data_IF_503104827258
#
_entry.id   IF_503104827258
#
_cell.length_a   1.000
_cell.length_b   1.000
_cell.length_c   1.000
_cell.angle_alpha   90.00
_cell.angle_beta   90.00
_cell.angle_gamma   90.00
#
_symmetry.space_group_name_H-M   'P 1'
#
loop_
_entity.id
_entity.type
_entity.pdbx_description
1 polymer ?
#
# COMPACT_ATOMS: atom_id res chain seq x y z
N UNK A 1 -38.94 -52.96 -11.67
CA UNK A 1 -38.46 -52.20 -12.56
C UNK A 1 -39.45 -50.93 -12.38
N UNK A 2 -38.64 -49.77 -12.19
CA UNK A 2 -39.42 -48.45 -11.98
C UNK A 2 -39.58 -47.94 -13.18
N UNK A 3 -41.02 -47.97 -13.36
CA UNK A 3 -41.68 -47.36 -14.35
C UNK A 3 -41.85 -45.84 -14.13
N UNK A 4 -40.70 -45.05 -14.45
CA UNK A 4 -40.54 -43.58 -15.05
C UNK A 4 -41.81 -43.03 -15.80
N UNK A 5 -42.57 -42.45 -14.67
CA UNK A 5 -43.20 -41.88 -15.64
C UNK A 5 -42.88 -40.40 -16.82
N UNK A 6 -43.46 -40.52 -17.62
CA UNK A 6 -42.88 -39.43 -18.39
C UNK A 6 -42.63 -38.00 -17.75
N UNK A 7 -43.60 -37.72 -16.85
CA UNK A 7 -43.26 -36.52 -15.86
C UNK A 7 -41.82 -36.65 -15.23
N UNK A 8 -41.40 -37.64 -14.55
CA UNK A 8 -40.29 -37.80 -13.98
C UNK A 8 -38.92 -37.41 -14.68
N UNK A 9 -39.12 -37.83 -15.79
CA UNK A 9 -38.38 -37.41 -17.03
C UNK A 9 -38.00 -35.54 -16.94
N UNK A 10 -39.15 -34.97 -17.31
CA UNK A 10 -39.65 -33.56 -17.51
C UNK A 10 -39.00 -33.05 -16.26
N UNK A 11 -38.95 -33.40 -14.82
CA UNK A 11 -38.39 -32.94 -13.53
C UNK A 11 -36.67 -33.18 -13.33
N UNK A 12 -36.24 -34.31 -14.13
CA UNK A 12 -34.72 -34.01 -14.52
C UNK A 12 -34.53 -33.62 -15.12
N UNK A 13 -35.43 -33.59 -16.41
CA UNK A 13 -34.59 -32.83 -17.17
C UNK A 13 -34.38 -31.02 -17.12
N UNK A 14 -35.37 -30.39 -16.11
CA UNK A 14 -35.62 -29.44 -15.64
C UNK A 14 -34.42 -28.99 -14.68
N UNK A 15 -34.19 -29.67 -14.00
CA UNK A 15 -33.07 -29.67 -13.20
C UNK A 15 -31.72 -29.52 -13.74
N UNK A 16 -31.67 -30.58 -14.95
CA UNK A 16 -30.07 -30.82 -15.19
C UNK A 16 -29.75 -29.35 -16.16
N UNK A 17 -31.41 -29.00 -16.81
CA UNK A 17 -31.00 -27.43 -17.40
C UNK A 17 -30.86 -26.60 -16.31
N UNK A 18 -31.05 -26.35 -15.46
CA UNK A 18 -31.01 -25.05 -14.50
C UNK A 18 -29.24 -25.31 -13.94
N UNK A 19 -28.96 -26.76 -13.27
CA UNK A 19 -27.77 -26.55 -13.22
C UNK A 19 -26.40 -26.26 -14.29
N UNK A 20 -27.03 -26.64 -15.90
CA UNK A 20 -26.05 -26.23 -16.91
C UNK A 20 -25.99 -24.57 -17.05
N UNK A 21 -27.44 -23.76 -16.94
CA UNK A 21 -27.22 -22.22 -16.81
C UNK A 21 -26.65 -21.99 -15.57
N UNK A 22 -27.00 -22.33 -14.39
CA UNK A 22 -26.25 -22.29 -13.38
C UNK A 22 -24.34 -22.16 -13.74
N UNK A 23 -23.91 -23.45 -14.15
CA UNK A 23 -22.45 -23.38 -14.62
C UNK A 23 -21.78 -22.16 -15.49
N UNK A 24 -22.93 -21.86 -16.21
CA UNK A 24 -23.04 -21.18 -17.56
C UNK A 24 -22.82 -19.48 -16.94
N UNK A 25 -23.35 -19.09 -15.78
CA UNK A 25 -23.67 -18.06 -15.19
C UNK A 25 -22.26 -17.73 -14.52
N UNK A 26 -21.48 -18.85 -14.40
CA UNK A 26 -20.10 -18.22 -13.54
C UNK A 26 -18.68 -18.61 -14.34
N UNK A 27 -18.84 -18.78 -15.85
CA UNK A 27 -17.70 -19.46 -16.77
C UNK A 27 -17.21 -18.08 -17.51
N UNK A 28 -17.93 -16.94 -16.83
CA UNK A 28 -16.77 -15.65 -16.97
C UNK A 28 -17.15 -15.05 -18.42
N UNK A 29 -18.04 -14.92 -18.64
CA UNK A 29 -19.00 -13.81 -19.22
C UNK A 29 -19.54 -12.68 -18.90
N UNK A 30 -19.91 -11.75 -19.88
CA UNK A 30 -20.36 -10.10 -19.83
C UNK A 30 -21.28 -10.27 -18.52
N UNK A 31 -21.58 -9.05 -17.45
CA UNK A 31 -22.08 -9.26 -16.64
C UNK A 31 -24.12 -9.38 -16.48
N UNK A 32 -24.08 -8.67 -17.83
CA UNK A 32 -25.50 -8.84 -18.22
C UNK A 32 -26.02 -10.22 -19.22
N UNK A 33 -25.12 -11.22 -19.48
CA UNK A 33 -25.09 -12.24 -19.87
C UNK A 33 -25.10 -13.63 -18.65
N UNK A 34 -24.43 -13.29 -17.66
CA UNK A 34 -24.18 -14.15 -16.37
C UNK A 34 -25.46 -13.92 -15.48
N UNK A 35 -25.89 -12.69 -15.44
CA UNK A 35 -27.24 -12.21 -14.44
C UNK A 35 -28.46 -13.14 -15.60
N UNK A 36 -28.49 -12.85 -16.61
CA UNK A 36 -29.08 -13.62 -17.50
C UNK A 36 -29.73 -15.04 -17.41
N UNK A 37 -28.51 -15.71 -17.11
CA UNK A 37 -28.57 -17.22 -17.27
C UNK A 37 -28.41 -17.52 -15.77
N UNK A 38 -28.25 -17.19 -14.59
CA UNK A 38 -28.21 -17.27 -13.22
C UNK A 38 -29.93 -17.01 -13.47
N UNK A 39 -30.26 -15.99 -13.34
CA UNK A 39 -31.80 -15.44 -13.74
C UNK A 39 -32.85 -16.85 -14.13
N UNK A 40 -32.50 -17.62 -15.57
CA UNK A 40 -32.78 -18.36 -16.07
C UNK A 40 -32.59 -20.34 -14.89
N UNK A 41 -31.47 -20.27 -14.74
CA UNK A 41 -31.43 -21.47 -13.93
C UNK A 41 -32.17 -21.38 -12.42
N UNK A 42 -32.47 -19.90 -12.23
CA UNK A 42 -33.45 -19.68 -10.52
C UNK A 42 -34.74 -20.24 -10.84
N UNK A 43 -35.62 -20.00 -12.13
CA UNK A 43 -36.78 -19.95 -12.79
C UNK A 43 -36.93 -21.32 -12.89
N UNK A 44 -35.75 -22.47 -13.63
CA UNK A 44 -36.47 -23.98 -13.81
C UNK A 44 -36.48 -24.20 -12.41
N UNK A 45 -35.02 -23.85 -11.60
CA UNK A 45 -34.95 -24.56 -10.29
C UNK A 45 -36.54 -24.59 -9.52
N UNK A 46 -37.31 -23.27 -9.40
CA UNK A 46 -38.50 -22.89 -8.95
C UNK A 46 -39.52 -23.65 -8.89
N UNK A 47 -39.65 -23.82 -10.93
CA UNK A 47 -40.65 -24.91 -11.41
C UNK A 47 -40.77 -26.27 -11.28
N UNK A 48 -39.10 -26.64 -10.90
CA UNK A 48 -38.99 -27.95 -10.73
C UNK A 48 -39.09 -28.19 -9.67
N UNK A 49 -39.16 -27.20 -8.61
CA UNK A 49 -39.99 -27.79 -7.32
C UNK A 49 -41.41 -27.55 -7.02
N UNK A 50 -41.57 -26.87 -7.83
CA UNK A 50 -43.73 -26.54 -7.90
C UNK A 50 -43.73 -28.05 -8.40
N UNK A 51 -43.50 -28.20 -9.71
CA UNK A 51 -43.64 -29.56 -10.29
C UNK A 51 -43.87 -30.85 -9.10
N UNK A 52 -42.85 -30.77 -8.64
CA UNK A 52 -42.40 -31.66 -7.36
C UNK A 52 -43.42 -31.78 -6.10
N UNK A 53 -43.31 -30.38 -5.71
CA UNK A 53 -44.45 -30.02 -4.33
C UNK A 53 -45.86 -30.47 -5.15
N UNK A 54 -46.58 -30.09 -5.97
CA UNK A 54 -47.71 -30.75 -6.94
C UNK A 54 -47.96 -32.39 -6.53
N UNK A 55 -46.63 -32.89 -6.67
CA UNK A 55 -46.62 -34.56 -6.81
C UNK A 55 -46.20 -35.28 -5.20
N UNK A 56 -45.82 -34.42 -4.17
CA UNK A 56 -45.86 -35.11 -3.29
C UNK A 56 -47.65 -35.04 -2.71
N UNK A 57 -47.38 -36.47 -2.25
CA UNK A 57 -48.83 -37.26 -1.56
C UNK A 57 -49.52 -36.53 -0.38
N UNK A 58 -49.97 -35.68 -0.14
CA UNK A 58 -49.92 -35.05 0.89
C UNK A 58 -51.48 -35.43 1.23
N UNK A 59 -51.98 -36.80 0.68
CA UNK A 59 -53.03 -37.50 1.03
C UNK A 59 -52.92 -39.01 2.30
N UNK A 60 -52.65 -38.28 3.38
CA UNK A 60 -52.83 -39.32 4.63
C UNK A 60 -54.18 -40.49 4.55
N UNK A 61 -54.17 -41.47 4.46
CA UNK A 61 -55.04 -42.55 4.28
C UNK A 61 -55.96 -42.47 5.63
N UNK A 62 -56.52 -41.52 6.35
CA UNK A 62 -57.74 -41.08 6.66
C UNK A 62 -59.18 -40.44 6.20
N UNK A 63 -59.85 -39.86 7.13
CA UNK A 63 -60.92 -39.33 7.16
C UNK A 63 -60.49 -37.74 6.20
N UNK A 64 -61.70 -37.50 5.50
CA UNK A 64 -61.91 -36.06 4.56
C UNK A 64 -61.12 -34.86 5.49
N UNK A 65 -61.00 -35.00 6.77
CA UNK A 65 -61.48 -34.07 7.78
C UNK A 65 -59.62 -34.16 7.96
N UNK A 66 -59.27 -35.60 8.47
CA UNK A 66 -58.13 -35.29 9.06
C UNK A 66 -57.01 -35.20 7.79
N UNK A 67 -57.21 -35.43 6.55
CA UNK A 67 -56.17 -34.97 5.39
C UNK A 67 -56.15 -33.50 5.38
N UNK A 68 -56.95 -33.02 5.67
CA UNK A 68 -57.30 -30.96 5.81
C UNK A 68 -56.20 -30.70 6.95
N UNK A 69 -56.55 -31.61 8.16
CA UNK A 69 -55.56 -31.04 8.86
C UNK A 69 -54.29 -31.18 8.71
N UNK A 70 -54.06 -32.27 8.40
CA UNK A 70 -52.46 -32.14 8.19
C UNK A 70 -51.89 -31.72 6.69
N UNK A 71 -52.81 -30.97 5.32
CA UNK A 71 -52.14 -30.22 5.04
C UNK A 71 -52.06 -28.83 5.53
N UNK A 72 -52.88 -28.53 6.45
CA UNK A 72 -52.95 -27.03 6.81
C UNK A 72 -51.90 -27.18 7.76
N UNK A 73 -51.64 -28.19 8.50
CA UNK A 73 -50.08 -28.11 9.60
C UNK A 73 -48.87 -28.02 8.38
N UNK A 74 -48.69 -28.79 7.52
CA UNK A 74 -47.41 -28.78 6.56
C UNK A 74 -47.21 -27.60 5.80
N UNK A 75 -48.63 -26.71 5.50
CA UNK A 75 -48.46 -25.49 4.79
C UNK A 75 -48.13 -24.67 5.69
N UNK A 76 -48.42 -24.77 7.07
CA UNK A 76 -48.16 -23.58 8.25
C UNK A 76 -46.77 -23.88 8.90
N UNK A 77 -46.12 -25.17 8.73
CA UNK A 77 -44.95 -25.30 8.99
C UNK A 77 -44.06 -25.20 8.14
N UNK A 78 -44.67 -24.87 6.39
CA UNK A 78 -43.47 -24.23 5.04
C UNK A 78 -43.70 -22.82 5.35
N UNK A 79 -44.58 -22.23 5.58
CA UNK A 79 -45.15 -20.76 5.84
C UNK A 79 -43.70 -20.41 7.12
N UNK A 80 -43.50 -20.76 7.99
CA UNK A 80 -43.11 -20.76 9.32
C UNK A 80 -42.00 -20.74 9.03
N UNK A 81 -41.20 -22.15 8.36
CA UNK A 81 -39.77 -21.98 7.63
C UNK A 81 -39.33 -20.72 7.14
N UNK A 82 -40.32 -20.49 6.35
CA UNK A 82 -40.10 -19.59 5.05
C UNK A 82 -39.72 -18.10 5.82
N UNK A 83 -40.98 -18.21 6.69
CA UNK A 83 -40.47 -16.60 7.81
C UNK A 83 -39.47 -16.73 8.42
N UNK A 84 -39.08 -17.89 9.25
CA UNK A 84 -37.57 -17.82 9.82
C UNK A 84 -36.82 -17.59 9.07
N UNK A 85 -36.67 -18.23 8.23
CA UNK A 85 -35.36 -18.28 6.89
C UNK A 85 -35.22 -16.48 6.41
N UNK A 86 -36.28 -15.71 6.19
CA UNK A 86 -36.61 -14.66 6.01
C UNK A 86 -36.15 -13.36 7.17
N UNK A 87 -36.54 -13.71 8.73
CA UNK A 87 -35.91 -13.09 9.71
C UNK A 87 -34.84 -13.43 9.89
N UNK A 88 -34.43 -14.90 9.96
CA UNK A 88 -32.67 -15.10 9.75
C UNK A 88 -31.65 -14.35 9.05
N UNK A 89 -32.21 -14.11 7.63
CA UNK A 89 -31.51 -12.97 6.55
C UNK A 89 -31.53 -11.55 6.55
N UNK A 90 -32.92 -11.18 7.37
CA UNK A 90 -32.88 -9.84 7.53
C UNK A 90 -32.00 -9.46 9.09
N UNK A 91 -32.69 -10.05 9.73
CA UNK A 91 -31.68 -9.77 11.22
C UNK A 91 -29.98 -10.01 10.95
N UNK A 92 -29.63 -10.69 10.23
CA UNK A 92 -28.06 -11.52 9.52
C UNK A 92 -28.17 -11.13 8.12
N UNK A 93 -27.66 -9.39 7.83
CA UNK A 93 -26.73 -9.34 6.63
C UNK A 93 -25.46 -9.84 6.25
N UNK A 94 -25.66 -11.12 6.10
CA UNK A 94 -24.40 -11.39 5.66
C UNK A 94 -24.25 -11.20 4.14
N UNK A 95 -22.91 -10.37 4.23
CA UNK A 95 -22.63 -10.19 2.61
C UNK A 95 -21.73 -11.36 2.24
N UNK A 96 -21.49 -12.05 0.68
CA UNK A 96 -21.03 -12.94 0.63
C UNK A 96 -20.44 -12.24 -0.57
N UNK A 97 -19.08 -11.72 -0.55
CA UNK A 97 -18.08 -11.47 -2.32
C UNK A 97 -18.16 -12.55 -2.38
N UNK A 98 -18.53 -13.16 -4.01
CA UNK A 98 -18.49 -13.63 -5.09
C UNK A 98 -17.07 -13.15 -5.41
N UNK A 99 -16.60 -11.98 -5.78
CA UNK A 99 -15.78 -11.67 -6.71
C UNK A 99 -14.20 -12.63 -6.37
N UNK A 100 -13.46 -13.00 -7.16
CA UNK A 100 -12.41 -13.89 -7.25
C UNK A 100 -10.94 -12.52 -6.27
N UNK A 101 -11.36 -11.69 -6.29
CA UNK A 101 -10.67 -10.62 -5.61
C UNK A 101 -11.00 -9.55 -4.79
N UNK A 102 -12.29 -10.10 -3.82
CA UNK A 102 -12.65 -9.73 -2.42
C UNK A 102 -12.63 -8.10 -2.70
N UNK A 103 -13.30 -7.91 -4.30
CA UNK A 103 -13.21 -6.35 -4.28
C UNK A 103 -14.37 -5.48 -3.97
N UNK A 104 -15.68 -6.51 -2.64
CA UNK A 104 -16.88 -5.67 -2.42
C UNK A 104 -16.42 -6.39 -1.44
N UNK A 105 -15.36 -6.43 -0.62
CA UNK A 105 -15.23 -6.68 0.78
C UNK A 105 -14.01 -5.22 1.67
N UNK A 106 -14.37 -4.97 2.47
CA UNK A 106 -14.06 -4.23 3.17
C UNK A 106 -12.68 -4.28 3.56
N UNK A 107 -11.43 -3.19 3.04
CA UNK A 107 -10.52 -3.40 3.61
C UNK A 107 -10.03 -3.89 5.04
N UNK A 108 -9.83 -5.02 5.30
CA UNK A 108 -9.24 -5.55 6.41
C UNK A 108 -8.65 -4.51 7.49
N UNK A 109 -7.73 -3.76 7.46
CA UNK A 109 -7.53 -2.46 8.29
C UNK A 109 -8.84 -1.78 8.90
N UNK A 110 -9.51 -1.32 8.08
CA UNK A 110 -10.87 -0.35 8.15
C UNK A 110 -11.85 -1.47 9.16
N UNK A 111 -11.99 -2.73 8.70
CA UNK A 111 -12.55 -4.07 9.83
C UNK A 111 -12.10 -4.54 11.17
N UNK A 112 -10.72 -4.50 11.49
CA UNK A 112 -9.90 -5.08 12.28
C UNK A 112 -9.81 -3.72 13.58
N UNK A 113 -10.12 -2.30 12.67
CA UNK A 113 -9.96 -1.46 13.96
C UNK A 113 -11.89 -0.94 14.22
N UNK A 114 -12.73 -1.37 13.19
CA UNK A 114 -14.23 -1.08 13.23
C UNK A 114 -14.69 -2.15 14.54
N UNK A 115 -13.76 -3.60 14.25
CA UNK A 115 -14.01 -4.82 15.43
C UNK A 115 -13.87 -4.41 16.73
N UNK A 116 -12.68 -3.52 16.94
CA UNK A 116 -12.78 -2.80 18.09
C UNK A 116 -12.62 -1.50 18.96
N UNK A 117 -13.90 -1.30 18.15
CA UNK A 117 -14.72 -0.20 18.59
C UNK A 117 -14.77 -0.04 20.26
N UNK A 118 -14.04 0.65 20.98
CA UNK A 118 -14.92 1.34 22.25
C UNK A 118 -15.51 2.62 22.23
N UNK A 119 -15.64 3.82 21.73
CA UNK A 119 -16.08 4.94 21.52
C UNK A 119 -16.84 4.66 20.05
N UNK A 120 -18.12 5.68 20.32
CA UNK A 120 -18.67 6.10 19.06
C UNK A 120 -17.71 6.54 17.72
N UNK A 121 -17.49 6.42 16.68
CA UNK A 121 -17.06 7.43 15.64
C UNK A 121 -18.11 7.15 14.55
N UNK A 122 -17.95 8.73 14.03
CA UNK A 122 -18.57 9.28 12.93
C UNK A 122 -17.80 9.40 11.67
N UNK A 123 -18.17 8.63 10.68
CA UNK A 123 -17.58 9.24 9.38
C UNK A 123 -18.87 9.87 8.40
N UNK A 124 -18.12 10.91 8.03
CA UNK A 124 -19.07 11.50 6.74
C UNK A 124 -17.83 11.58 5.73
N UNK A 125 -18.54 10.54 4.62
CA UNK A 125 -18.21 11.00 2.97
C UNK A 125 -18.50 11.95 2.33
N UNK A 126 -17.93 12.69 2.12
CA UNK A 126 -17.96 13.89 0.81
C UNK A 126 -17.85 13.05 -0.81
N UNK A 127 -18.90 12.64 -1.27
CA UNK A 127 -18.10 12.10 -2.38
C UNK A 127 -18.76 12.29 -3.81
N UNK A 128 -17.84 12.32 -4.93
CA UNK A 128 -18.52 12.94 -6.05
C UNK A 128 -19.10 11.54 -6.93
N UNK A 129 -20.42 12.25 -6.80
CA UNK A 129 -21.30 10.68 -7.60
C UNK A 129 -21.12 10.04 -9.16
N UNK A 130 -20.43 11.40 -9.56
CA UNK A 130 -19.72 10.80 -10.98
C UNK A 130 -18.17 10.10 -10.50
N UNK A 131 -17.46 9.84 -10.04
CA UNK A 131 -16.45 8.82 -9.64
C UNK A 131 -16.47 7.74 -9.40
N UNK A 132 -16.44 6.59 -10.39
CA UNK A 132 -17.01 5.12 -9.77
C UNK A 132 -16.35 4.75 -8.45
N UNK A 133 -14.60 5.28 -8.41
CA UNK A 133 -14.26 4.63 -7.46
C UNK A 133 -14.54 5.51 -6.35
N UNK A 134 -15.08 6.30 -5.97
CA UNK A 134 -16.07 7.18 -4.69
C UNK A 134 -16.88 6.42 -4.40
N UNK A 135 -17.76 6.46 -5.30
CA UNK A 135 -19.11 5.39 -5.06
C UNK A 135 -18.73 4.14 -4.77
N UNK A 136 -17.80 3.38 -5.28
CA UNK A 136 -17.46 1.85 -4.57
C UNK A 136 -16.56 2.05 -3.66
N UNK A 137 -15.91 2.80 -3.22
CA UNK A 137 -15.58 3.39 -2.00
C UNK A 137 -16.65 3.22 -0.32
N UNK A 138 -17.79 4.51 -1.28
CA UNK A 138 -18.76 4.63 -0.29
C UNK A 138 -19.76 3.35 0.27
N UNK A 139 -19.96 2.71 -0.93
CA UNK A 139 -20.51 0.95 -0.80
C UNK A 139 -19.88 0.18 -0.03
N UNK A 140 -18.61 -0.04 0.31
CA UNK A 140 -17.46 -0.48 1.09
C UNK A 140 -17.72 -0.27 2.45
N UNK A 141 -17.28 0.94 3.45
CA UNK A 141 -18.08 2.02 4.04
C UNK A 141 -18.98 1.50 4.46
N UNK A 142 -19.97 1.75 3.78
CA UNK A 142 -21.80 1.33 4.54
C UNK A 142 -21.81 -0.06 4.70
N UNK A 143 -21.20 -1.01 4.09
CA UNK A 143 -20.95 -2.35 4.77
C UNK A 143 -20.34 -2.52 5.87
N UNK A 144 -19.28 -1.86 5.97
CA UNK A 144 -18.14 -1.86 6.90
C UNK A 144 -19.14 -0.90 8.00
N UNK A 145 -19.77 0.09 8.09
CA UNK A 145 -20.64 0.94 8.88
C UNK A 145 -21.75 -0.04 9.42
N UNK A 146 -22.85 -0.69 8.72
CA UNK A 146 -23.76 -1.87 8.77
C UNK A 146 -23.46 -2.75 10.04
N UNK A 147 -22.05 -3.59 9.91
CA UNK A 147 -21.58 -4.40 10.97
C UNK A 147 -21.00 -3.91 12.32
N UNK A 148 -21.55 -2.61 12.44
CA UNK A 148 -20.90 -1.99 13.68
C UNK A 148 -21.63 -1.11 14.52
N UNK A 149 -22.36 -1.34 15.34
CA UNK A 149 -23.30 -0.04 16.07
C UNK A 149 -23.06 1.20 16.37
N UNK A 150 -21.25 1.11 16.80
CA UNK A 150 -20.78 2.11 17.03
C UNK A 150 -19.96 3.37 15.86
N UNK A 151 -20.15 2.29 14.86
CA UNK A 151 -19.99 3.20 13.20
C UNK A 151 -20.77 4.22 12.91
N UNK A 152 -21.35 5.23 12.96
CA UNK A 152 -22.34 6.13 11.98
C UNK A 152 -21.91 6.36 11.02
N UNK A 153 -22.19 5.94 9.77
CA UNK A 153 -21.86 6.31 9.01
C UNK A 153 -22.96 7.47 8.20
N UNK A 154 -22.20 8.64 7.12
CA UNK A 154 -23.46 9.37 6.30
C UNK A 154 -22.40 9.67 5.22
N UNK A 155 -22.99 9.16 3.87
CA UNK A 155 -22.55 9.75 2.71
C UNK A 155 -23.32 11.12 2.19
N UNK A 156 -22.28 11.98 1.75
CA UNK A 156 -22.92 13.24 1.05
C UNK A 156 -22.40 13.84 -0.43
N UNK A 157 -23.17 13.55 -1.37
CA UNK A 157 -22.89 14.14 -2.66
C UNK A 157 -22.66 15.58 -2.60
N UNK A 158 -21.11 16.27 -2.95
CA UNK A 158 -20.90 17.29 -2.68
C UNK A 158 -21.28 18.33 -3.50
N UNK A 159 -21.34 18.03 -4.74
CA UNK A 159 -22.30 18.92 -6.31
C UNK A 159 -23.46 19.28 -5.40
N UNK A 160 -24.45 18.08 -4.60
CA UNK A 160 -25.59 18.53 -4.37
C UNK A 160 -25.89 19.34 -2.92
N UNK A 161 -24.86 19.08 -1.74
CA UNK A 161 -24.83 19.83 -1.06
C UNK A 161 -23.48 21.09 -0.05
N UNK A 162 -23.07 21.64 -1.01
CA UNK A 162 -22.17 22.16 -1.26
C UNK A 162 -21.41 22.92 0.12
N UNK A 163 -22.59 23.85 0.88
CA UNK A 163 -22.83 24.35 2.10
C UNK A 163 -22.21 23.35 3.12
N UNK A 164 -22.94 22.12 3.70
CA UNK A 164 -22.21 21.34 4.38
C UNK A 164 -21.01 21.20 3.97
N UNK A 165 -20.16 20.89 3.21
CA UNK A 165 -18.82 20.54 3.06
C UNK A 165 -17.97 21.93 3.49
N UNK A 166 -18.54 22.89 2.84
CA UNK A 166 -17.70 23.94 3.48
C UNK A 166 -18.06 24.26 4.89
N UNK A 167 -18.80 24.23 5.84
CA UNK A 167 -19.07 24.51 7.15
C UNK A 167 -18.47 23.65 7.88
N UNK A 168 -18.17 22.01 7.43
CA UNK A 168 -16.80 21.13 8.03
C UNK A 168 -15.38 21.57 7.34
N UNK A 169 -15.15 22.57 6.36
CA UNK A 169 -14.11 22.23 5.99
C UNK A 169 -13.38 21.83 5.05
N UNK A 170 -14.21 21.22 4.35
CA UNK A 170 -13.98 20.10 3.12
C UNK A 170 -13.77 21.24 1.74
N UNK A 171 -12.43 21.08 1.09
CA UNK A 171 -12.42 21.85 0.03
C UNK A 171 -11.95 20.87 -0.97
N UNK A 172 -11.84 19.73 -0.87
CA UNK A 172 -11.74 18.70 -1.89
C UNK A 172 -12.76 17.53 -1.87
N UNK A 173 -13.00 17.07 -3.68
CA UNK A 173 -13.59 15.83 -3.39
C UNK A 173 -13.16 14.93 -2.90
N UNK A 174 -14.07 13.70 -2.78
CA UNK A 174 -13.77 12.28 -2.09
C UNK A 174 -13.07 12.45 -0.47
N UNK A 175 -13.59 13.45 0.29
CA UNK A 175 -12.95 13.65 1.59
C UNK A 175 -13.80 13.13 2.45
N UNK A 176 -13.35 12.06 3.32
CA UNK A 176 -13.58 11.30 4.55
C UNK A 176 -13.66 12.09 5.55
N UNK A 177 -14.46 12.66 6.40
CA UNK A 177 -14.47 13.17 7.83
C UNK A 177 -14.31 12.40 8.85
N UNK A 178 -13.77 11.82 9.87
CA UNK A 178 -13.40 11.11 10.85
C UNK A 178 -13.99 11.64 12.29
N UNK A 179 -14.67 11.18 12.89
CA UNK A 179 -14.94 12.22 14.38
C UNK A 179 -15.38 11.64 14.96
N UNK A 180 -14.21 11.25 16.42
CA UNK A 180 -14.67 10.62 17.90
C UNK A 180 -14.39 11.53 18.88
N UNK A 181 -15.77 12.07 19.13
CA UNK A 181 -15.75 12.61 20.60
C UNK A 181 -15.57 14.43 19.54
N UNK A 182 -14.47 15.18 20.31
CA UNK A 182 -14.06 16.59 19.78
C UNK A 182 -12.77 16.27 19.23
N UNK A 183 -12.25 14.79 18.97
CA UNK A 183 -11.33 14.91 17.44
C UNK A 183 -11.80 14.58 16.21
N UNK A 184 -11.16 15.22 15.46
CA UNK A 184 -11.92 15.79 14.09
C UNK A 184 -10.35 15.53 12.94
N UNK A 185 -10.07 14.51 11.75
CA UNK A 185 -9.54 14.43 11.34
C UNK A 185 -10.27 14.21 9.51
N UNK A 186 -9.49 14.60 8.61
CA UNK A 186 -10.24 14.92 7.31
C UNK A 186 -8.94 14.53 6.50
N UNK A 187 -9.56 13.51 5.55
CA UNK A 187 -8.61 13.03 4.77
C UNK A 187 -8.97 13.06 3.43
N UNK A 188 -8.53 13.65 2.27
CA UNK A 188 -8.89 14.05 0.96
C UNK A 188 -8.21 13.36 0.20
N UNK A 189 -9.21 13.40 -0.99
CA UNK A 189 -8.67 12.26 -2.04
C UNK A 189 -8.68 11.08 -1.81
N UNK A 190 -9.78 10.07 -1.28
CA UNK A 190 -9.65 8.93 -0.88
C UNK A 190 -10.24 8.44 -2.07
N UNK A 191 -9.35 7.60 -2.69
CA UNK A 191 -9.97 6.89 -4.08
C UNK A 191 -9.97 5.04 -3.57
N UNK A 192 -8.72 5.17 -2.66
CA UNK A 192 -8.52 3.75 -1.98
C UNK A 192 -8.91 3.47 -0.71
N UNK A 193 -9.61 2.67 -0.18
CA UNK A 193 -10.82 2.50 1.06
C UNK A 193 -9.46 1.99 2.00
N UNK A 194 -8.46 1.55 1.70
CA UNK A 194 -7.24 1.34 2.83
C UNK A 194 -6.91 2.32 3.11
N UNK A 195 -6.84 3.20 2.98
CA UNK A 195 -6.42 5.19 4.03
C UNK A 195 -7.87 5.37 4.83
N UNK A 196 -8.75 4.90 4.73
CA UNK A 196 -10.04 5.19 5.84
C UNK A 196 -9.55 4.91 7.51
N UNK A 197 -8.48 2.69 6.84
CA UNK A 197 -8.58 2.16 8.28
C UNK A 197 -7.30 3.46 8.81
N UNK A 198 -6.70 3.78 8.15
CA UNK A 198 -5.51 4.61 9.21
C UNK A 198 -6.22 5.89 9.19
N UNK A 199 -7.45 6.45 8.90
CA UNK A 199 -7.98 8.21 9.59
C UNK A 199 -8.65 7.59 10.56
N UNK A 200 -9.17 6.35 10.56
CA UNK A 200 -9.78 5.94 11.76
C UNK A 200 -8.62 5.42 13.09
N UNK A 201 -7.54 5.00 12.60
CA UNK A 201 -7.04 4.77 13.72
C UNK A 201 -6.15 5.97 14.24
N UNK A 202 -5.94 7.34 13.35
CA UNK A 202 -5.53 8.49 13.65
C UNK A 202 -6.30 9.38 14.81
N UNK A 203 -7.84 8.85 14.24
CA UNK A 203 -8.39 9.97 14.62
C UNK A 203 -8.71 9.15 16.66
N UNK A 204 -8.82 7.43 16.39
CA UNK A 204 -9.37 7.22 17.71
C UNK A 204 -8.27 7.02 18.98
N UNK A 205 -6.71 7.37 18.48
CA UNK A 205 -5.63 7.71 19.29
C UNK A 205 -5.89 8.85 19.96
N UNK A 206 -6.03 8.33 21.33
CA UNK A 206 -6.04 9.97 22.25
C UNK A 206 -4.80 10.44 22.38
N UNK A 207 -3.20 9.63 21.96
CA UNK A 207 -1.80 10.68 21.93
C UNK A 207 -1.52 10.49 20.91
N UNK A 208 -1.14 11.74 20.07
CA UNK A 208 -0.09 11.93 19.27
C UNK A 208 0.80 10.39 19.25
N UNK A 209 1.83 10.24 18.42
CA UNK A 209 2.52 9.30 18.23
C UNK A 209 3.89 10.09 17.60
N UNK A 210 4.97 9.87 18.03
CA UNK A 210 6.03 11.11 18.01
C UNK A 210 7.12 10.54 17.07
N UNK A 211 7.36 10.10 15.95
CA UNK A 211 9.10 9.94 15.56
C UNK A 211 9.73 10.98 15.72
N UNK A 212 11.17 10.65 16.46
CA UNK A 212 12.17 11.58 16.48
C UNK A 212 13.46 11.23 15.65
N UNK A 213 12.96 11.52 14.49
CA UNK A 213 14.16 11.73 13.44
C UNK A 213 15.86 11.85 13.99
N UNK A 214 16.83 11.68 13.75
CA UNK A 214 18.38 12.09 14.37
C UNK A 214 18.32 12.69 13.07
N UNK A 215 19.46 13.67 13.16
CA UNK A 215 20.08 14.63 12.11
C UNK A 215 21.02 15.58 12.70
N UNK A 216 22.27 15.31 12.03
CA UNK A 216 23.49 16.02 12.04
C UNK A 216 24.60 15.15 10.90
N UNK A 217 24.16 14.04 10.69
CA UNK A 217 25.20 13.23 10.37
C UNK A 217 25.12 13.04 8.79
N UNK A 218 24.50 13.68 8.28
CA UNK A 218 24.20 13.74 6.62
C UNK A 218 23.24 12.85 6.40
N UNK A 219 22.54 12.67 7.27
CA UNK A 219 21.06 11.71 6.54
C UNK A 219 20.06 13.04 5.77
N UNK A 220 19.78 11.95 5.52
CA UNK A 220 18.49 12.57 4.23
C UNK A 220 17.24 12.44 4.61
N UNK A 221 16.69 12.61 6.25
CA UNK A 221 15.71 13.28 6.69
C UNK A 221 15.07 14.35 6.31
N UNK A 222 14.56 15.27 6.34
CA UNK A 222 13.64 16.49 6.08
C UNK A 222 12.39 16.42 6.48
N UNK A 223 12.10 17.08 7.40
CA UNK A 223 11.16 17.63 7.58
C UNK A 223 10.18 17.86 6.59
N UNK A 224 8.81 17.39 6.51
CA UNK A 224 7.99 17.61 5.12
C UNK A 224 6.92 18.80 5.29
N UNK A 225 7.60 19.74 4.27
CA UNK A 225 6.21 20.79 4.11
C UNK A 225 4.88 19.95 4.04
N UNK A 226 3.68 21.17 4.45
CA UNK A 226 2.67 20.81 4.74
C UNK A 226 1.74 20.38 2.69
N UNK A 227 2.53 20.50 1.91
CA UNK A 227 1.74 21.02 0.69
C UNK A 227 2.88 19.41 -0.02
N UNK A 228 1.91 18.31 -0.52
CA UNK A 228 2.71 17.16 -1.23
C UNK A 228 2.45 17.45 -2.80
N UNK A 229 3.76 17.19 -3.47
CA UNK A 229 4.04 17.53 -4.82
C UNK A 229 4.28 16.40 -5.10
N UNK A 230 4.14 14.89 -5.25
CA UNK A 230 4.50 14.19 -6.47
C UNK A 230 5.10 14.53 -7.72
N UNK A 231 6.15 14.00 -8.05
CA UNK A 231 6.79 14.12 -9.03
C UNK A 231 6.04 13.68 -10.43
N UNK A 232 5.15 14.64 -10.99
CA UNK A 232 4.48 14.49 -11.52
C UNK A 232 5.42 14.42 -12.74
N UNK A 233 5.09 14.54 -13.98
CA UNK A 233 5.95 14.49 -15.78
C UNK A 233 4.59 15.80 -15.68
N UNK A 234 5.09 17.17 -15.19
CA UNK A 234 4.44 18.52 -15.67
C UNK A 234 4.69 18.52 -17.13
N UNK A 235 4.42 18.06 -17.84
CA UNK A 235 4.32 18.50 -19.26
C UNK A 235 4.16 19.78 -19.36
N UNK A 236 4.68 20.66 -19.26
CA UNK A 236 4.68 22.06 -19.66
C UNK A 236 4.09 22.61 -20.84
N UNK A 237 2.54 22.71 -20.81
CA UNK A 237 2.05 23.16 -22.22
C UNK A 237 2.58 24.55 -22.26
N UNK A 238 3.51 24.68 -23.68
CA UNK A 238 3.82 25.95 -24.37
C UNK A 238 5.07 25.92 -25.08
N UNK A 239 5.31 24.69 -25.62
CA UNK A 239 6.40 24.47 -26.58
C UNK A 239 5.87 24.02 -27.61
N UNK A 240 5.89 24.38 -29.16
CA UNK A 240 5.22 23.90 -30.25
C UNK A 240 5.86 23.24 -31.16
N UNK A 241 7.36 21.93 -30.07
CA UNK A 241 7.84 20.95 -31.20
C UNK A 241 7.78 19.98 -30.27
N UNK A 242 7.09 18.96 -30.37
CA UNK A 242 7.59 17.31 -30.63
C UNK A 242 8.94 17.11 -30.15
N UNK A 243 9.55 17.08 -28.60
CA UNK A 243 10.87 17.34 -28.96
C UNK A 243 11.66 17.64 -27.58
N UNK A 244 12.34 16.96 -26.69
CA UNK A 244 12.59 17.19 -25.13
C UNK A 244 11.73 17.86 -24.56
N UNK A 245 10.71 17.22 -23.64
CA UNK A 245 10.39 17.44 -22.26
C UNK A 245 11.29 17.76 -21.35
N UNK A 246 11.36 18.75 -21.03
CA UNK A 246 12.43 18.89 -19.89
C UNK A 246 11.51 18.26 -18.28
N UNK A 247 11.40 16.73 -18.62
CA UNK A 247 11.17 16.78 -17.51
C UNK A 247 11.99 17.29 -16.53
N UNK A 248 11.40 17.82 -15.33
CA UNK A 248 11.43 18.14 -14.01
C UNK A 248 11.75 17.11 -13.12
N UNK A 249 12.35 15.43 -13.68
CA UNK A 249 12.47 14.75 -11.62
C UNK A 249 12.96 15.47 -10.96
N UNK A 250 11.90 15.82 -10.00
CA UNK A 250 12.91 16.17 -8.74
C UNK A 250 13.16 14.44 -8.28
N UNK A 251 14.66 14.39 -8.01
CA UNK A 251 14.80 12.81 -7.51
C UNK A 251 14.36 12.85 -6.31
N UNK A 252 13.44 11.74 -6.07
CA UNK A 252 12.41 11.20 -5.18
C UNK A 252 13.39 11.34 -4.14
N UNK A 253 13.18 12.35 -3.02
CA UNK A 253 14.18 11.91 -1.71
C UNK A 253 13.79 10.95 -1.32
N UNK A 254 14.92 10.01 -0.91
CA UNK A 254 15.07 8.98 -0.24
C UNK A 254 13.81 8.28 0.84
N UNK A 255 13.14 9.43 1.40
CA UNK A 255 11.94 9.01 2.31
C UNK A 255 11.27 9.65 2.39
N UNK A 256 10.75 10.56 1.14
CA UNK A 256 9.23 11.25 0.92
C UNK A 256 8.21 10.66 1.69
N UNK A 257 8.18 8.92 0.34
CA UNK A 257 7.37 7.99 0.28
C UNK A 257 7.05 7.50 2.27
N UNK A 258 7.92 7.33 2.51
CA UNK A 258 8.19 6.88 4.21
C UNK A 258 7.25 7.49 4.96
N UNK A 259 8.05 9.05 4.95
CA UNK A 259 7.28 10.10 5.85
C UNK A 259 5.69 10.40 5.31
N UNK A 260 5.24 10.17 4.44
CA UNK A 260 3.91 10.07 3.44
C UNK A 260 3.07 9.30 4.53
N UNK A 261 3.95 8.06 4.08
CA UNK A 261 2.96 6.46 5.04
C UNK A 261 3.18 6.61 6.55
N UNK A 262 3.69 7.40 6.95
CA UNK A 262 4.08 7.65 8.23
C UNK A 262 2.72 8.68 8.79
N UNK A 263 2.77 9.54 7.96
CA UNK A 263 1.70 10.72 8.10
C UNK A 263 0.35 10.35 8.19
N UNK A 264 0.20 9.46 7.15
CA UNK A 264 -1.13 8.87 6.84
C UNK A 264 -1.70 8.06 7.72
N UNK A 265 -0.55 7.34 8.48
CA UNK A 265 -0.85 6.36 9.37
C UNK A 265 -0.99 7.62 10.76
N UNK A 266 -0.90 8.30 10.66
CA UNK A 266 -1.21 9.28 12.14
C UNK A 266 0.13 9.91 12.85
N UNK A 267 1.43 9.32 12.36
CA UNK A 267 2.58 9.42 13.26
C UNK A 267 2.95 11.34 13.16
N UNK A 268 3.44 11.68 14.10
CA UNK A 268 4.14 12.85 13.78
C UNK A 268 5.54 12.31 13.85
N UNK A 269 6.31 13.87 13.05
CA UNK A 269 8.03 13.39 12.79
C UNK A 269 8.28 14.90 13.28
N UNK A 270 9.91 14.30 14.05
CA UNK A 270 10.18 15.71 14.32
C UNK A 270 11.92 15.64 14.39
N UNK A 271 12.70 16.50 13.44
CA UNK A 271 14.28 16.08 13.53
C UNK A 271 14.93 16.77 14.75
N UNK A 272 16.01 15.52 15.51
CA UNK A 272 16.39 15.82 16.74
C UNK A 272 17.82 16.04 16.32
N UNK A 273 18.58 16.25 16.86
CA UNK A 273 20.46 16.90 17.09
C UNK A 273 21.10 16.37 18.39
N UNK A 274 21.65 15.02 18.16
CA UNK A 274 22.09 14.13 19.27
C UNK A 274 23.52 14.91 19.91
N UNK A 275 23.77 15.98 19.05
CA UNK A 275 25.35 16.69 19.49
C UNK A 275 24.61 17.68 20.34
N UNK A 276 23.45 18.34 19.88
CA UNK A 276 22.94 20.02 20.69
C UNK A 276 21.98 19.28 21.79
N UNK A 277 21.79 17.77 22.47
CA UNK A 277 20.52 17.05 22.90
C UNK A 277 21.12 16.85 24.23
N UNK A 278 21.02 16.79 25.36
CA UNK A 278 21.61 16.21 26.54
C UNK A 278 20.96 15.32 26.64
N UNK A 279 19.44 14.61 26.90
CA UNK A 279 18.22 13.64 26.88
C UNK A 279 17.63 13.68 25.52
N UNK A 280 17.26 12.67 25.34
CA UNK A 280 16.02 12.55 24.18
C UNK A 280 15.02 12.62 24.80
N UNK A 281 13.74 13.71 23.91
CA UNK A 281 12.35 14.27 24.08
C UNK A 281 11.77 12.94 24.88
N UNK A 282 10.91 13.05 25.90
CA UNK A 282 10.24 12.04 26.43
C UNK A 282 9.01 11.48 26.00
N UNK A 283 8.66 12.44 25.05
CA UNK A 283 7.35 12.58 24.04
C UNK A 283 7.53 12.03 22.14
N UNK A 284 9.08 11.25 22.50
CA UNK A 284 9.34 10.40 21.17
C UNK A 284 8.86 8.98 21.38
N UNK A 285 8.02 8.23 20.90
CA UNK A 285 7.63 6.72 20.90
C UNK A 285 8.77 6.03 20.44
N UNK A 286 9.40 6.72 19.41
CA UNK A 286 10.54 5.84 18.50
C UNK A 286 11.66 6.80 18.16
N UNK A 287 12.76 6.74 18.12
CA UNK A 287 13.97 7.39 17.86
C UNK A 287 14.46 6.44 16.34
N UNK A 288 14.74 6.98 15.35
CA UNK A 288 15.03 6.75 13.95
C UNK A 288 16.61 7.33 13.69
N UNK A 289 17.32 6.31 13.49
CA UNK A 289 18.33 7.08 12.91
C UNK A 289 18.53 6.15 11.31
N UNK A 290 18.59 7.18 9.93
CA UNK A 290 18.22 6.58 9.07
C UNK A 290 19.63 7.06 8.06
N UNK A 291 20.44 6.11 7.63
CA UNK A 291 21.34 6.59 6.79
C UNK A 291 22.54 7.79 7.32
N UNK A 292 23.36 7.50 8.48
CA UNK A 292 23.73 8.46 9.05
C UNK A 292 25.23 8.30 7.73
N UNK A 293 26.10 9.19 7.72
CA UNK A 293 27.24 9.47 6.90
C UNK A 293 28.07 9.23 7.74
N UNK A 294 28.38 10.06 8.94
CA UNK A 294 29.74 10.37 9.64
C UNK A 294 29.34 10.15 11.40
N UNK A 295 30.16 9.58 11.47
CA UNK A 295 30.82 9.03 13.06
C UNK A 295 30.25 9.80 14.05
N UNK A 296 29.44 9.13 15.41
CA UNK A 296 28.76 9.53 16.08
C UNK A 296 30.06 9.65 17.63
N UNK A 297 29.62 10.73 18.09
CA UNK A 297 30.74 11.22 18.95
C UNK A 297 30.43 10.08 20.37
N UNK A 298 31.09 10.04 21.67
CA UNK A 298 31.12 9.27 22.36
C UNK A 298 29.74 9.19 22.81
N UNK A 299 29.59 10.95 23.98
CA UNK A 299 28.84 11.32 24.25
C UNK A 299 26.86 11.08 23.73
N UNK A 300 27.49 11.17 22.00
CA UNK A 300 25.91 10.47 21.42
C UNK A 300 25.76 9.44 21.41
N UNK A 301 26.88 8.29 21.71
CA UNK A 301 26.40 6.76 21.77
C UNK A 301 25.89 6.55 23.12
N UNK A 302 26.27 7.14 23.98
CA UNK A 302 25.73 7.13 25.26
C UNK A 302 24.16 7.76 25.71
N UNK A 303 24.33 8.57 25.02
CA UNK A 303 22.52 9.39 24.98
C UNK A 303 21.55 7.94 24.17
N UNK A 304 21.63 7.31 23.19
CA UNK A 304 21.40 6.30 22.49
C UNK A 304 21.16 5.11 23.60
N UNK A 305 22.23 4.43 24.05
CA UNK A 305 22.29 3.33 24.85
C UNK A 305 21.63 3.75 26.86
N UNK A 306 21.39 5.27 26.83
CA UNK A 306 20.42 5.70 27.79
C UNK A 306 19.36 5.67 27.73
N UNK A 307 19.08 6.00 26.24
CA UNK A 307 17.65 6.30 26.07
C UNK A 307 17.22 4.76 25.66
N UNK A 308 17.78 3.81 25.13
CA UNK A 308 17.75 2.15 24.78
C UNK A 308 17.23 1.54 26.63
N UNK A 309 18.21 2.02 27.19
CA UNK A 309 17.81 1.17 28.70
C UNK A 309 16.88 2.10 29.58
N UNK A 310 16.26 2.87 29.46
CA UNK A 310 15.08 3.25 29.29
C UNK A 310 14.25 3.25 29.23
N UNK A 311 13.63 1.82 28.02
CA UNK A 311 12.94 1.36 27.37
C UNK A 311 12.44 1.71 26.48
N UNK A 312 13.45 2.78 25.62
CA UNK A 312 13.35 3.24 24.28
C UNK A 312 13.41 2.81 23.21
N UNK A 313 12.77 3.32 22.18
CA UNK A 313 12.66 2.38 20.77
C UNK A 313 13.15 3.07 19.91
N UNK A 314 14.69 2.49 19.01
CA UNK A 314 15.35 3.01 18.60
C UNK A 314 14.98 2.05 16.65
N UNK A 315 15.17 3.06 16.07
CA UNK A 315 15.01 2.14 14.62
C UNK A 315 16.43 2.57 14.09
N UNK A 316 17.24 1.89 13.38
CA UNK A 316 18.86 2.34 13.37
C UNK A 316 18.78 1.71 11.33
N UNK A 317 18.68 2.07 10.50
CA UNK A 317 19.23 1.97 8.60
C UNK A 317 20.66 2.63 8.28
N UNK A 318 21.37 1.71 8.33
CA UNK A 318 22.45 1.48 8.23
C UNK A 318 23.09 1.70 6.95
N UNK A 319 24.04 2.57 5.71
CA UNK A 319 24.69 2.25 5.23
C UNK A 319 26.11 1.51 5.33
N UNK A 320 26.19 0.42 3.72
CA UNK A 320 27.66 0.18 4.00
C UNK A 320 28.88 0.74 4.19
N UNK A 321 28.64 2.08 4.05
CA UNK A 321 30.10 3.05 3.86
C UNK A 321 29.85 4.17 5.17
N UNK A 322 29.13 3.86 5.97
CA UNK A 322 28.97 4.25 6.97
C UNK A 322 30.08 3.97 7.78
N UNK A 323 30.90 4.71 8.32
CA UNK A 323 32.05 4.19 9.31
C UNK A 323 31.52 4.10 10.85
N UNK A 324 31.25 2.68 10.90
CA UNK A 324 30.58 2.31 12.39
C UNK A 324 32.24 1.93 13.46
N UNK A 325 32.36 2.98 13.86
CA UNK A 325 33.58 3.06 14.85
C UNK A 325 32.94 1.73 16.31
N UNK A 326 34.11 1.98 16.77
CA UNK A 326 34.77 0.70 17.85
C UNK A 326 33.46 0.96 19.14
N UNK A 327 33.30 2.33 19.30
CA UNK A 327 32.52 2.70 20.21
C UNK A 327 30.98 2.58 20.13
N UNK A 328 30.73 2.81 18.79
CA UNK A 328 29.19 2.73 18.15
C UNK A 328 28.81 1.02 18.39
N UNK A 329 29.54 0.26 17.51
CA UNK A 329 29.77 -1.31 17.77
C UNK A 329 29.71 -1.74 18.83
N UNK A 330 30.31 -1.52 19.50
CA UNK A 330 30.73 -2.19 21.49
C UNK A 330 29.82 -1.72 22.62
N UNK A 331 29.49 -0.29 22.30
CA UNK A 331 28.64 0.40 23.31
C UNK A 331 26.97 0.35 22.58
N UNK A 332 26.86 0.49 21.71
CA UNK A 332 25.41 0.69 21.23
C UNK A 332 25.09 -1.14 20.36
N UNK A 333 25.30 -1.58 19.58
CA UNK A 333 25.18 -2.91 18.87
C UNK A 333 25.51 -4.26 19.81
N UNK A 334 26.73 -3.97 20.61
CA UNK A 334 27.08 -4.92 21.18
C UNK A 334 26.33 -5.32 22.57
N UNK A 335 25.96 -4.49 23.15
CA UNK A 335 24.77 -4.37 24.09
C UNK A 335 23.51 -5.08 24.08
N UNK A 336 23.01 -4.96 22.82
CA UNK A 336 21.72 -5.85 22.12
C UNK A 336 22.16 -7.11 21.47
N UNK A 337 23.28 -7.49 21.61
CA UNK A 337 24.15 -8.65 21.23
C UNK A 337 24.31 -8.74 19.39
N UNK A 338 24.67 -7.75 18.60
CA UNK A 338 24.31 -7.51 17.43
C UNK A 338 25.83 -7.04 17.32
N UNK A 339 26.70 -7.59 15.95
CA UNK A 339 27.65 -6.83 14.89
C UNK A 339 27.75 -6.14 13.64
N UNK A 340 28.23 -5.35 13.03
CA UNK A 340 28.36 -5.03 11.99
C UNK A 340 29.97 -5.23 11.29
N UNK A 341 29.59 -5.28 9.59
CA UNK A 341 31.17 -4.85 9.30
C UNK A 341 30.84 -4.04 8.04
N UNK A 342 31.66 -3.12 7.74
CA UNK A 342 32.00 -2.16 6.34
C UNK A 342 32.09 -3.65 5.32
N UNK A 343 31.18 -4.08 4.94
CA UNK A 343 30.78 -4.90 4.25
C UNK A 343 29.47 -4.88 3.19
N UNK A 344 29.26 -5.35 1.83
CA UNK A 344 28.43 -5.44 0.89
C UNK A 344 27.41 -6.93 0.83
N UNK A 345 25.86 -6.86 1.12
CA UNK A 345 25.86 -8.68 1.12
C UNK A 345 25.64 -9.00 -0.56
N UNK A 346 26.28 -9.87 -0.65
CA UNK A 346 25.85 -10.22 -2.42
C UNK A 346 25.51 -11.84 -2.49
N UNK A 347 24.16 -11.64 -3.05
CA UNK A 347 23.45 -13.35 -2.99
C UNK A 347 23.26 -13.89 -4.84
N UNK A 348 24.20 -14.79 -4.78
CA UNK A 348 23.92 -15.24 -5.70
C UNK A 348 22.38 -16.16 -6.17
N UNK A 349 22.04 -16.35 -5.40
CA UNK A 349 20.72 -17.30 -5.29
C UNK A 349 19.24 -16.35 -5.59
N UNK A 350 19.18 -15.15 -4.32
CA UNK A 350 18.08 -14.69 -4.59
C UNK A 350 18.57 -12.98 -4.27
N UNK A 351 18.45 -13.00 -5.84
CA UNK A 351 18.51 -11.92 -5.89
C UNK A 351 17.65 -11.01 -7.08
N UNK A 352 17.52 -9.59 -6.98
CA UNK A 352 16.76 -9.12 -8.12
C UNK A 352 17.09 -9.53 -9.46
N UNK A 353 16.66 -9.64 -10.45
CA UNK A 353 17.08 -9.91 -11.94
C UNK A 353 18.85 -10.29 -12.29
N UNK A 354 19.34 -9.29 -12.38
CA UNK A 354 21.04 -9.93 -12.62
C UNK A 354 21.95 -9.50 -11.83
N UNK A 355 21.53 -8.82 -10.86
CA UNK A 355 22.25 -7.89 -10.08
C UNK A 355 22.29 -8.64 -8.68
N UNK A 356 23.27 -9.54 -8.32
CA UNK A 356 23.82 -10.32 -7.66
C UNK A 356 23.82 -9.38 -5.78
N UNK A 357 24.51 -7.92 -5.81
CA UNK A 357 23.67 -7.05 -4.91
C UNK A 357 22.53 -6.45 -4.49
N UNK A 358 21.49 -6.47 -5.28
CA UNK A 358 20.08 -6.44 -4.80
C UNK A 358 19.48 -7.72 -4.08
N UNK A 359 19.66 -8.06 -2.82
CA UNK A 359 19.37 -8.87 -2.35
C UNK A 359 17.54 -8.83 -2.20
N UNK A 360 16.79 -10.05 -3.12
CA UNK A 360 15.78 -10.36 -2.67
C UNK A 360 15.15 -11.19 -1.82
N UNK A 361 14.82 -10.54 -0.94
CA UNK A 361 13.98 -11.80 0.00
C UNK A 361 12.46 -12.27 -0.67
N UNK A 362 12.40 -13.43 -0.76
CA UNK A 362 10.68 -13.80 -1.49
C UNK A 362 10.10 -14.60 -0.26
N UNK A 363 10.73 -15.26 1.03
CA UNK A 363 9.81 -15.57 2.21
C UNK A 363 10.67 -15.77 3.64
N UNK A 364 9.63 -15.04 4.40
CA UNK A 364 10.15 -14.24 5.43
C UNK A 364 9.74 -15.58 6.71
N UNK A 365 10.63 -15.32 7.43
CA UNK A 365 10.34 -16.56 8.47
C UNK A 365 8.70 -16.27 9.36
N UNK A 366 8.06 -16.77 10.21
CA UNK A 366 6.92 -17.01 10.65
C UNK A 366 7.05 -16.01 11.99
N UNK A 367 6.75 -14.17 11.35
CA UNK A 367 6.38 -13.58 12.58
C UNK A 367 5.31 -12.81 11.89
N UNK A 368 4.81 -12.01 13.58
CA UNK A 368 3.51 -10.70 13.18
C UNK A 368 3.89 -9.62 12.52
N UNK A 369 4.66 -9.10 12.35
CA UNK A 369 5.22 -7.95 12.14
C UNK A 369 5.46 -8.19 10.12
N UNK A 370 5.95 -9.54 9.87
CA UNK A 370 6.40 -9.83 8.19
C UNK A 370 5.20 -10.91 7.82
N UNK A 371 4.45 -10.85 8.57
CA UNK A 371 3.48 -11.88 7.38
C UNK A 371 3.05 -11.89 6.48
N UNK A 372 2.70 -10.47 6.42
CA UNK A 372 2.08 -10.15 5.17
C UNK A 372 3.12 -9.31 3.99
N UNK A 373 4.65 -9.26 4.12
CA UNK A 373 5.34 -8.83 3.41
C UNK A 373 5.33 -9.73 2.13
N UNK A 374 5.13 -9.46 0.75
CA UNK A 374 5.56 -9.84 -0.26
C UNK A 374 7.28 -9.71 -0.60
N UNK A 375 7.67 -10.45 -1.37
CA UNK A 375 8.89 -10.31 -2.04
C UNK A 375 9.65 -8.88 -1.98
N UNK A 376 10.60 -8.61 -1.07
CA UNK A 376 11.49 -7.23 -0.94
C UNK A 376 12.39 -7.30 -1.54
N UNK A 377 13.12 -5.97 -1.97
CA UNK A 377 14.63 -5.82 -2.46
C UNK A 377 15.33 -5.17 -1.45
N UNK A 378 16.54 -5.34 -1.17
CA UNK A 378 17.51 -4.58 -0.69
C UNK A 378 18.72 -4.67 -1.39
N UNK A 379 18.98 -3.35 -2.02
CA UNK A 379 20.07 -2.92 -2.70
C UNK A 379 20.98 -3.03 -1.62
N UNK A 380 22.36 -3.46 -2.23
CA UNK A 380 23.39 -3.21 -1.63
C UNK A 380 23.37 -2.99 0.08
N UNK A 381 23.01 -4.01 0.61
CA UNK A 381 22.68 -4.47 2.24
C UNK A 381 23.85 -4.49 2.99
N UNK A 382 23.85 -3.74 3.94
CA UNK A 382 25.33 -4.13 4.84
C UNK A 382 24.82 -5.02 5.97
N UNK A 383 25.36 -6.31 6.29
CA UNK A 383 25.12 -7.42 7.04
C UNK A 383 25.47 -7.56 8.41
N UNK A 384 24.40 -7.83 8.82
CA UNK A 384 24.12 -7.71 10.55
C UNK A 384 24.46 -9.16 11.24
N UNK A 385 25.28 -9.59 12.24
CA UNK A 385 25.60 -10.78 12.40
C UNK A 385 24.92 -10.98 13.50
N UNK A 386 23.98 -11.87 14.48
CA UNK A 386 24.15 -11.90 15.72
C UNK A 386 24.38 -12.69 16.43
N UNK A 387 25.02 -12.01 17.32
CA UNK A 387 25.59 -12.95 18.47
C UNK A 387 25.14 -13.61 19.15
N UNK A 388 26.08 -13.61 20.44
CA UNK A 388 25.20 -14.24 21.65
C UNK A 388 24.91 -13.20 22.19
N UNK A 389 23.52 -13.25 22.22
CA UNK A 389 22.30 -11.96 22.67
C UNK A 389 23.03 -12.05 24.40
N UNK A 390 22.98 -11.13 25.55
CA UNK A 390 22.69 -11.25 27.08
C UNK A 390 21.64 -12.04 26.95
N UNK A 391 21.51 -12.73 28.24
CA UNK A 391 20.05 -13.65 28.72
C UNK A 391 19.27 -12.66 28.76
N UNK A 392 19.16 -11.26 28.55
CA UNK A 392 17.81 -10.18 28.82
C UNK A 392 17.50 -9.81 27.50
N UNK A 393 17.90 -10.12 26.59
CA UNK A 393 17.64 -9.93 25.02
C UNK A 393 17.43 -10.65 24.57
N UNK A 394 15.93 -10.62 24.05
CA UNK A 394 15.55 -11.54 22.99
C UNK A 394 15.68 -10.58 21.13
N UNK A 395 16.03 -11.60 20.66
CA UNK A 395 16.13 -11.76 19.22
C UNK A 395 15.35 -12.24 18.63
N UNK A 396 15.07 -11.90 16.98
CA UNK A 396 14.06 -11.52 16.73
C UNK A 396 14.60 -11.51 14.81
N UNK A 397 15.22 -12.48 13.74
CA UNK A 397 15.66 -12.38 12.81
C UNK A 397 14.00 -12.46 11.62
N UNK A 398 14.45 -10.89 11.01
CA UNK A 398 13.12 -11.01 10.34
C UNK A 398 13.15 -10.80 8.87
N UNK A 399 14.60 -10.61 8.32
CA UNK A 399 15.49 -11.23 7.13
C UNK A 399 16.89 -11.63 6.87
N UNK A 400 16.59 -12.68 5.85
CA UNK A 400 18.02 -12.78 5.47
C UNK A 400 18.06 -13.43 4.35
N UNK A 401 19.65 -13.27 4.10
CA UNK A 401 19.86 -14.26 2.51
C UNK A 401 19.91 -14.96 2.48
N UNK A 402 20.10 -16.19 1.76
CA UNK A 402 20.37 -17.24 1.25
C UNK A 402 22.04 -17.85 1.80
N UNK A 403 21.73 -19.23 1.63
CA UNK A 403 23.10 -19.50 2.39
C UNK A 403 24.30 -19.76 1.56
N UNK A 404 24.39 -19.31 0.20
CA UNK A 404 25.37 -19.27 -0.38
C UNK A 404 25.66 -17.71 -0.64
N UNK A 405 25.15 -16.82 0.40
CA UNK A 405 25.40 -15.09 0.19
C UNK A 405 26.44 -15.20 0.66
N UNK A 406 27.31 -14.61 0.61
CA UNK A 406 28.99 -13.61 0.70
C UNK A 406 28.67 -12.53 0.81
N UNK A 407 30.07 -12.04 1.41
CA UNK A 407 30.61 -10.38 1.36
C UNK A 407 31.52 -9.95 0.85
N UNK A 408 31.06 -8.36 0.00
CA UNK A 408 32.04 -8.03 -0.46
C UNK A 408 32.46 -6.51 0.23
N UNK A 409 33.53 -6.16 -0.21
CA UNK A 409 33.79 -4.74 0.24
C UNK A 409 33.23 -3.49 -0.25
N UNK A 410 32.83 -2.43 0.49
CA UNK A 410 31.94 -1.61 -0.33
C UNK A 410 32.44 -0.70 -1.08
N UNK A 411 31.13 -0.68 -2.40
CA UNK A 411 32.11 0.11 -3.53
C UNK A 411 31.95 1.43 -3.19
N UNK A 412 32.61 2.32 -3.22
CA UNK A 412 32.29 3.64 -3.95
C UNK A 412 32.25 3.97 -5.56
N UNK A 413 31.20 3.98 -5.55
CA UNK A 413 30.45 4.52 -7.00
C UNK A 413 31.10 6.00 -7.26
N UNK A 414 32.47 5.88 -7.70
CA UNK A 414 32.56 6.93 -8.67
C UNK A 414 31.65 7.68 -9.63
N UNK A 415 31.22 8.68 -9.00
CA UNK A 415 29.76 9.66 -9.86
C UNK A 415 31.17 9.58 -11.39
N UNK A 416 30.22 9.21 -12.34
CA UNK A 416 30.47 9.33 -13.46
C UNK A 416 29.80 10.42 -13.83
N UNK A 417 30.89 11.44 -14.14
CA UNK A 417 29.93 12.78 -14.31
C UNK A 417 29.96 12.16 -16.18
N UNK A 418 28.55 12.47 -16.34
CA UNK A 418 28.17 12.57 -17.93
C UNK A 418 28.75 13.94 -17.97
N UNK A 419 30.22 13.78 -18.45
CA UNK A 419 31.23 15.08 -18.52
C UNK A 419 31.45 14.53 -20.24
N UNK A 420 30.79 15.06 -21.17
CA UNK A 420 30.95 15.13 -22.99
C UNK A 420 31.80 13.77 -23.25
N UNK A 421 30.58 13.03 -23.67
CA UNK A 421 30.76 12.13 -24.95
C UNK A 421 30.80 12.69 -25.70
N UNK A 422 31.22 13.66 -26.72
CA UNK A 422 30.98 14.12 -27.80
C UNK A 422 31.58 14.39 -28.60
N UNK A 423 32.58 13.46 -28.70
CA UNK A 423 34.08 13.56 -29.56
C UNK A 423 34.07 12.24 -30.17
N UNK A 424 33.87 12.14 -31.67
CA UNK A 424 34.55 11.29 -32.26
C UNK A 424 33.29 10.01 -32.86
N UNK A 425 32.28 10.04 -33.68
CA UNK A 425 31.48 9.65 -34.79
C UNK A 425 32.13 10.00 -35.99
N UNK A 426 33.19 10.34 -36.72
CA UNK A 426 33.20 10.51 -38.00
C UNK A 426 33.17 9.46 -39.03
N UNK A 427 32.34 9.46 -39.84
CA UNK A 427 31.67 8.40 -40.67
C UNK A 427 33.13 8.11 -41.74
N UNK A 428 33.18 7.51 -42.39
CA UNK A 428 34.46 7.07 -43.80
C UNK A 428 33.36 7.86 -44.74
N UNK A 429 33.98 8.60 -45.43
CA UNK A 429 33.23 9.09 -46.82
C UNK A 429 33.19 8.01 -48.07
N UNK A 430 32.60 7.64 -48.48
CA UNK A 430 31.96 6.39 -49.86
C UNK A 430 32.93 7.14 -51.06
N UNK A 431 33.53 5.59 -51.29
CA UNK A 431 34.20 5.84 -52.84
C UNK A 431 33.05 6.02 -54.24
N UNK A 432 33.61 6.84 -54.96
CA UNK A 432 32.84 6.50 -56.50
C UNK A 432 33.24 8.30 -56.96
N UNK A 433 34.24 7.80 -57.53
CA UNK A 433 34.51 8.52 -58.63
C UNK A 433 33.90 10.19 -59.35
N UNK A 434 34.23 11.03 -59.55
CA UNK A 434 34.62 11.61 -60.98
C UNK A 434 35.91 12.42 -61.45
N UNK A 435 36.21 13.28 -62.58
CA UNK A 435 37.25 14.04 -62.71
C UNK A 435 37.40 15.42 -62.42
N UNK A 436 38.81 15.53 -62.00
CA UNK A 436 39.30 17.06 -62.71
C UNK A 436 38.89 17.87 -63.30
N UNK A 437 38.73 19.27 -62.55
CA UNK A 437 38.92 20.27 -62.68
C UNK A 437 39.23 21.85 -62.20
N UNK A 438 40.05 22.14 -62.09
CA UNK A 438 40.75 24.01 -61.56
C UNK A 438 40.12 24.67 -60.66
N UNK A 439 40.55 24.98 -59.94
CA UNK A 439 40.85 26.47 -59.58
C UNK A 439 39.58 27.21 -58.67
N UNK A 440 39.76 27.95 -57.83
CA UNK A 440 41.19 29.05 -57.22
C UNK A 440 40.67 29.00 -55.62
N UNK A 441 41.67 29.91 -54.79
CA UNK A 441 41.83 30.22 -53.64
C UNK A 441 40.80 31.17 -53.26
N UNK A 442 41.00 30.98 -51.99
CA UNK A 442 41.76 31.94 -50.71
C UNK A 442 42.11 31.56 -49.68
N UNK A 443 43.26 31.77 -48.39
CA UNK A 443 43.45 31.33 -47.40
C UNK A 443 42.86 31.73 -45.91
N UNK A 444 43.36 31.58 -44.78
CA UNK A 444 42.82 31.50 -43.28
C UNK A 444 42.60 32.33 -42.43
N UNK A 445 42.85 31.79 -41.74
CA UNK A 445 43.25 32.23 -39.91
C UNK A 445 42.90 31.92 -38.57
N UNK A 446 43.50 31.04 -38.10
CA UNK A 446 43.54 30.29 -36.67
C UNK A 446 44.23 31.61 -35.60
N UNK A 447 43.28 30.98 -34.19
CA UNK A 447 44.22 31.32 -33.06
C UNK A 447 43.70 30.56 -31.66
N UNK A 448 44.69 30.69 -30.85
CA UNK A 448 44.62 29.68 -29.56
C UNK A 448 44.08 29.91 -28.50
N UNK A 449 43.94 29.52 -27.56
CA UNK A 449 44.21 29.36 -25.74
C UNK A 449 44.71 30.93 -25.25
N UNK A 450 44.73 31.52 -24.09
CA UNK A 450 45.61 31.43 -22.98
C UNK A 450 45.02 32.03 -21.89
N UNK A 451 45.43 31.20 -20.42
CA UNK A 451 44.64 31.21 -19.23
C UNK A 451 45.76 32.66 -18.91
N UNK A 452 45.01 32.85 -17.19
CA UNK A 452 45.59 33.42 -15.66
C UNK A 452 45.04 34.84 -15.95
N UNK A 453 44.74 35.25 -14.47
CA UNK A 453 44.70 35.62 -13.08
C UNK A 453 44.65 37.31 -13.04
N UNK A 454 43.89 37.38 -12.02
CA UNK A 454 44.39 38.44 -11.05
C UNK A 454 43.85 40.08 -11.30
N UNK A 455 43.16 40.90 -10.07
CA UNK A 455 43.70 41.88 -9.62
C UNK A 455 42.02 43.01 -10.63
N UNK A 456 41.75 44.28 -9.95
CA UNK A 456 41.01 44.75 -9.99
C UNK A 456 39.31 45.49 -10.30
N UNK A 457 39.31 45.85 -9.13
CA UNK A 457 37.77 46.48 -9.31
C UNK A 457 37.79 47.46 -9.47
N UNK A 458 36.43 47.65 -10.61
CA UNK A 458 35.70 48.69 -10.17
C UNK A 458 34.07 48.81 -10.28
N UNK A 459 33.27 49.46 -9.68
CA UNK A 459 31.88 49.37 -9.44
C UNK A 459 31.09 50.17 -10.89
N UNK A 460 29.89 49.82 -10.54
CA UNK A 460 28.76 50.79 -10.70
C UNK A 460 28.11 50.20 -12.50
N UNK A 461 26.77 50.16 -12.71
CA UNK A 461 25.39 50.25 -12.29
C UNK A 461 24.87 49.08 -12.01
#
# INVERSE_FOLDING_TARGET
>A
MFRFARSDIVIAALAAAAAVFGILGFAGFDVRLSDGFLFVAWSLTLLALFMLAIRVPLRGSGSRLSAWVVNALISCAAIAVMVAANIALYRHDLHFDVTREGRNTPPRQLTEVVEHLRAPLALTYFYNAGDPNAVAVRELIEIAARNHPLLAFRAIDIDKEPGLARDVGVHSYNTAVFQAGDRKVLVENITDATRLGYAALRVLRERPQMICFITGHGETFRPTPAHFHYSHVETLKGHDTPGVGDVLVAEPEQLDRLQLALNEIGFDMRAIVTAATEAIPSDCTVVAEIGPRTTFALDETELLVNYLRGGGRLLLLIDPLFPADADFQNRLLGTVGISTQAAIVIDPLNHFRTDPDKVAVPYYAPHPIIERLALTVFPQARPIHVNRPPATVNTSVLAASSQDSYLTGPRRCARRSVAASSARQALPPGAGRHQQIRHQRIFPICFQRRTVGRNGALACR
#
